data_IF_161894873307
#
_entry.id   IF_161894873307
#
_cell.length_a   1.000
_cell.length_b   1.000
_cell.length_c   1.000
_cell.angle_alpha   90.00
_cell.angle_beta   90.00
_cell.angle_gamma   90.00
#
_symmetry.space_group_name_H-M   'P 1'
#
loop_
_entity.id
_entity.type
_entity.pdbx_description
1 polymer ?
#
# COMPACT_ATOMS: atom_id res chain seq x y z
N UNK A 1 -4.40 -18.36 27.09
CA UNK A 1 -4.73 -17.21 26.00
C UNK A 1 -3.56 -18.94 24.80
N UNK A 2 -3.45 -19.23 24.05
CA UNK A 2 -2.84 -19.57 22.76
C UNK A 2 -1.76 -18.79 22.24
N UNK A 3 -0.78 -19.28 21.83
CA UNK A 3 0.32 -19.07 21.14
C UNK A 3 -0.20 -17.33 20.37
N UNK A 4 -0.90 -18.23 19.08
CA UNK A 4 -1.59 -16.89 18.17
C UNK A 4 -1.95 -15.60 18.73
N UNK A 5 -3.10 -15.61 19.99
CA UNK A 5 -3.87 -14.97 20.79
C UNK A 5 -2.84 -13.80 21.16
N UNK A 6 -1.28 -14.51 22.11
CA UNK A 6 -0.52 -13.62 22.16
C UNK A 6 0.55 -12.78 21.43
N UNK A 7 0.73 -13.68 20.28
CA UNK A 7 1.28 -12.78 18.86
C UNK A 7 0.52 -11.64 18.70
N UNK A 8 -1.10 -12.20 18.00
CA UNK A 8 -1.71 -11.15 17.79
C UNK A 8 -2.00 -9.80 18.86
N UNK A 9 -1.66 -9.66 20.44
CA UNK A 9 -1.91 -9.25 20.96
C UNK A 9 -0.57 -8.44 21.56
N UNK A 10 0.80 -8.64 20.96
CA UNK A 10 1.96 -8.32 20.78
C UNK A 10 1.73 -7.49 19.30
N UNK A 11 1.24 -8.13 18.53
CA UNK A 11 1.03 -7.26 16.82
C UNK A 11 0.12 -6.07 17.39
N UNK A 12 -0.86 -6.02 17.95
CA UNK A 12 -1.73 -4.65 18.04
C UNK A 12 -1.42 -3.64 18.92
N UNK A 13 -0.23 -4.03 20.25
CA UNK A 13 0.34 -3.23 20.89
C UNK A 13 1.41 -2.75 20.37
N UNK A 14 2.43 -3.10 19.40
CA UNK A 14 3.18 -3.05 18.20
C UNK A 14 2.74 -1.61 17.72
N UNK A 15 1.75 -2.33 16.67
CA UNK A 15 0.90 -1.18 15.92
C UNK A 15 0.30 0.11 16.86
N UNK A 16 0.00 -0.30 18.12
CA UNK A 16 -0.32 1.40 18.62
C UNK A 16 0.62 1.81 19.09
N UNK A 17 1.58 1.41 19.33
CA UNK A 17 3.19 2.08 19.66
C UNK A 17 3.62 3.09 18.51
N UNK A 18 3.51 2.39 17.57
CA UNK A 18 4.14 3.13 16.09
C UNK A 18 2.80 3.52 15.53
N UNK A 19 2.26 3.43 16.07
CA UNK A 19 0.61 4.76 15.24
C UNK A 19 0.81 4.37 14.16
N UNK A 20 0.70 2.66 13.74
CA UNK A 20 0.57 1.76 12.17
C UNK A 20 -1.15 1.99 12.37
N UNK A 21 -1.58 2.20 10.87
CA UNK A 21 -3.06 2.02 10.28
C UNK A 21 -2.34 0.84 9.10
N UNK A 22 -3.28 0.04 8.98
CA UNK A 22 -3.39 -0.96 7.99
C UNK A 22 -4.44 -0.77 7.34
N UNK A 23 -4.37 -0.46 6.13
CA UNK A 23 -5.18 -0.07 4.80
C UNK A 23 -6.50 -2.21 4.77
N UNK A 24 -7.46 -1.92 4.20
CA UNK A 24 -7.90 -3.08 4.16
C UNK A 24 -7.82 -3.31 2.65
N UNK A 25 -7.71 -4.16 2.45
CA UNK A 25 -7.74 -5.23 0.53
C UNK A 25 -8.92 -4.17 0.12
N UNK A 26 -9.88 -4.06 0.41
CA UNK A 26 -10.90 -2.70 0.17
C UNK A 26 -10.93 -1.79 -0.29
N UNK A 27 -9.75 -1.14 0.52
CA UNK A 27 -9.57 0.19 0.76
C UNK A 27 -8.34 0.20 -0.05
N UNK A 28 -7.38 -0.19 -0.45
CA UNK A 28 -6.43 -0.61 -1.15
C UNK A 28 -7.28 -0.42 -2.73
N UNK A 29 -8.45 -1.27 -3.02
CA UNK A 29 -8.67 -1.63 -4.46
C UNK A 29 -10.12 -0.39 -4.72
N UNK A 30 -10.22 0.47 -3.64
CA UNK A 30 -11.28 1.45 -4.02
C UNK A 30 -10.46 2.23 -2.87
N UNK A 31 -10.09 3.32 -3.27
CA UNK A 31 -9.59 4.93 -2.43
C UNK A 31 -10.50 5.50 -1.99
N UNK A 32 -11.59 5.69 -2.52
CA UNK A 32 -13.05 5.89 -2.01
C UNK A 32 -13.19 5.87 -0.43
N UNK A 33 -13.03 4.10 -0.41
CA UNK A 33 -13.61 3.50 1.14
C UNK A 33 -12.70 4.18 2.28
N UNK A 34 -12.05 5.38 1.71
CA UNK A 34 -10.44 5.65 2.92
C UNK A 34 -10.95 6.51 3.45
N UNK A 35 -10.91 6.48 4.92
CA UNK A 35 -10.78 7.70 5.77
C UNK A 35 -10.37 8.50 5.00
N UNK A 36 -11.60 9.77 5.06
CA UNK A 36 -11.31 11.41 5.25
C UNK A 36 -10.26 11.82 6.27
N UNK A 37 -9.79 11.39 7.49
CA UNK A 37 -8.91 12.06 8.36
C UNK A 37 -7.44 11.24 7.41
N UNK A 38 -7.57 9.89 6.78
CA UNK A 38 -6.08 9.78 6.18
C UNK A 38 -6.24 10.74 4.49
N UNK A 39 -6.92 10.41 4.13
CA UNK A 39 -6.81 11.06 2.82
C UNK A 39 -6.05 12.51 2.97
N UNK A 40 -6.35 13.29 4.34
CA UNK A 40 -5.89 14.73 4.28
C UNK A 40 -4.68 14.48 4.85
N UNK A 41 -4.47 13.48 5.62
CA UNK A 41 -3.07 13.65 6.37
C UNK A 41 -1.70 12.70 5.07
N UNK A 42 -2.11 12.09 3.87
CA UNK A 42 -1.61 11.70 3.25
C UNK A 42 -1.13 13.05 2.16
N UNK A 43 -2.20 14.02 2.35
CA UNK A 43 -1.25 15.39 1.64
C UNK A 43 -0.23 15.65 1.99
N UNK A 44 0.43 16.22 3.17
CA UNK A 44 1.26 16.32 3.91
C UNK A 44 2.63 15.42 4.76
N UNK A 45 2.14 14.44 3.27
CA UNK A 45 3.62 12.78 3.29
C UNK A 45 4.12 12.75 1.94
N UNK A 46 5.69 13.08 2.35
CA UNK A 46 5.86 12.13 0.79
C UNK A 46 5.73 10.57 0.44
N UNK A 47 5.75 10.69 -0.83
CA UNK A 47 5.65 9.33 -1.58
C UNK A 47 6.40 8.08 -0.99
N UNK A 48 7.51 8.87 -0.93
CA UNK A 48 8.81 7.51 -0.40
C UNK A 48 8.62 7.59 0.85
N UNK A 49 7.89 8.96 1.91
CA UNK A 49 8.45 8.85 3.02
C UNK A 49 7.88 6.75 3.58
N UNK A 50 9.32 7.05 4.96
CA UNK A 50 8.84 5.72 5.99
C UNK A 50 7.84 6.02 6.57
N UNK A 51 6.91 6.12 6.09
CA UNK A 51 5.13 6.44 7.13
C UNK A 51 4.41 5.42 6.86
N UNK A 52 3.80 4.85 7.98
CA UNK A 52 2.48 4.00 7.51
C UNK A 52 1.42 4.32 7.03
N UNK A 53 1.38 5.22 6.96
CA UNK A 53 -0.03 6.08 5.98
C UNK A 53 0.04 5.53 4.48
N UNK A 54 1.38 5.73 3.77
CA UNK A 54 1.67 5.19 2.95
C UNK A 54 1.47 4.13 2.15
N UNK A 55 1.14 2.80 3.13
CA UNK A 55 0.72 1.71 2.69
C UNK A 55 -0.73 1.77 2.11
N UNK A 56 -1.86 2.82 2.54
CA UNK A 56 -3.16 2.76 2.01
C UNK A 56 -2.44 3.36 0.16
N UNK A 57 -1.30 4.09 0.09
CA UNK A 57 -1.18 4.17 -1.35
C UNK A 57 -1.06 2.81 -2.49
N UNK A 58 -0.72 1.71 -2.11
CA UNK A 58 -0.07 0.44 -2.20
C UNK A 58 -1.81 0.10 -3.38
N UNK A 59 -1.95 0.97 -5.09
CA UNK A 59 -2.78 1.27 -5.63
C UNK A 59 -2.05 1.84 -6.81
N UNK A 60 -2.78 1.37 -8.12
CA UNK A 60 -2.69 2.51 -9.02
C UNK A 60 -3.06 3.12 -9.73
N UNK A 61 -4.20 3.90 -8.39
CA UNK A 61 -5.21 5.18 -8.38
C UNK A 61 -4.78 6.49 -7.44
N UNK A 62 -3.18 6.23 -7.38
CA UNK A 62 -2.83 7.26 -6.99
C UNK A 62 -2.11 8.96 -8.02
N UNK A 63 -2.60 9.77 -7.49
CA UNK A 63 -2.22 11.15 -8.12
C UNK A 63 -0.80 11.44 -8.50
N UNK A 64 -0.47 11.39 -9.70
CA UNK A 64 0.83 11.88 -10.00
C UNK A 64 1.95 12.61 -9.43
N UNK A 65 1.56 12.39 -8.03
CA UNK A 65 2.73 13.49 -7.43
C UNK A 65 3.96 13.32 -6.02
N UNK A 66 4.93 13.43 -6.34
CA UNK A 66 5.89 12.96 -5.32
C UNK A 66 5.40 13.58 -3.83
N UNK A 67 5.12 14.18 -3.47
CA UNK A 67 4.80 14.74 -2.13
C UNK A 67 3.56 15.58 -2.02
N UNK A 68 2.96 14.50 -0.99
CA UNK A 68 0.97 14.69 -0.91
C UNK A 68 0.36 14.20 -2.01
N UNK A 69 -0.28 14.81 -2.38
CA UNK A 69 -1.17 13.67 -3.20
C UNK A 69 -2.84 13.04 -3.10
N UNK A 70 -3.70 13.05 -3.54
CA UNK A 70 -4.66 12.17 -3.02
C UNK A 70 -4.53 10.89 -4.49
N UNK A 71 -6.16 10.64 -4.59
CA UNK A 71 -6.19 9.72 -5.95
C UNK A 71 -7.02 10.12 -7.08
N UNK A 72 -7.17 9.42 -7.54
CA UNK A 72 -7.98 9.52 -9.34
C UNK A 72 -8.23 8.03 -10.23
N UNK A 73 -7.99 8.25 -11.31
CA UNK A 73 -8.36 7.19 -11.88
C UNK A 73 -6.42 6.50 -12.21
N UNK A 74 -6.75 5.06 -12.92
CA UNK A 74 -5.66 4.25 -13.18
C UNK A 74 -4.40 5.02 -14.12
N UNK A 75 -3.49 4.97 -13.40
CA UNK A 75 -2.41 5.86 -14.14
C UNK A 75 -1.98 4.04 -14.99
N UNK A 76 -2.17 4.95 -16.06
CA UNK A 76 -1.43 3.80 -17.11
C UNK A 76 -1.32 5.08 -18.54
N UNK A 77 -0.94 4.63 -19.71
CA UNK A 77 -0.14 4.79 -21.11
C UNK A 77 -0.91 3.57 -21.98
N UNK A 78 -1.19 4.39 -22.69
CA UNK A 78 -1.63 3.46 -24.63
C UNK A 78 -0.58 3.42 -25.27
N UNK A 79 -0.37 2.60 -25.41
CA UNK A 79 1.33 2.42 -26.58
C UNK A 79 0.61 2.70 -27.87
N UNK A 80 0.67 3.42 -28.86
CA UNK A 80 0.16 3.50 -29.98
C UNK A 80 0.93 2.88 -30.70
N UNK A 81 -0.15 2.21 -31.94
CA UNK A 81 0.35 1.31 -33.47
C UNK A 81 1.39 1.54 -34.19
N UNK A 82 1.89 2.70 -34.10
CA UNK A 82 2.96 3.62 -34.64
C UNK A 82 4.20 2.85 -33.91
N UNK A 83 4.11 3.31 -33.12
CA UNK A 83 5.02 2.50 -31.69
C UNK A 83 5.44 0.90 -31.77
N UNK A 84 4.50 0.63 -31.49
CA UNK A 84 4.34 -1.22 -31.46
C UNK A 84 4.41 -2.16 -32.67
N UNK A 85 4.00 -1.22 -33.76
CA UNK A 85 3.66 -2.42 -34.93
C UNK A 85 2.80 -2.77 -35.18
N UNK A 86 1.66 -2.96 -34.26
CA UNK A 86 0.55 -4.02 -34.17
C UNK A 86 -0.80 -3.33 -33.65
N UNK A 87 -1.94 -3.99 -34.29
CA UNK A 87 -3.18 -3.58 -34.15
C UNK A 87 -3.63 -3.97 -32.67
N UNK A 88 -3.09 -4.56 -31.31
CA UNK A 88 -3.43 -4.78 -30.79
C UNK A 88 -3.33 -3.81 -29.77
N UNK A 89 -3.89 -3.32 -28.59
CA UNK A 89 -4.11 -2.34 -27.92
C UNK A 89 -2.94 -2.65 -26.68
N UNK A 90 -1.89 -2.01 -26.33
CA UNK A 90 -1.21 -2.30 -25.44
C UNK A 90 -1.15 -0.63 -24.23
N UNK A 91 -1.56 -1.47 -23.22
CA UNK A 91 -1.80 -0.95 -22.08
C UNK A 91 -0.34 -1.00 -20.98
N UNK A 92 0.32 -0.23 -20.83
CA UNK A 92 1.03 -0.08 -19.58
C UNK A 92 0.86 0.54 -18.33
N UNK A 93 1.04 -0.08 -17.20
CA UNK A 93 0.49 0.08 -16.31
C UNK A 93 1.64 1.09 -15.46
N UNK A 94 1.17 2.14 -14.68
CA UNK A 94 2.48 3.25 -14.10
C UNK A 94 2.49 3.36 -12.97
N UNK A 95 3.84 2.29 -12.57
CA UNK A 95 4.17 1.77 -11.13
C UNK A 95 4.82 3.05 -10.36
N UNK A 96 5.18 3.86 -10.58
CA UNK A 96 6.32 5.15 -10.13
C UNK A 96 5.62 6.05 -9.12
N UNK A 97 4.03 6.05 -9.21
CA UNK A 97 3.53 6.52 -8.48
C UNK A 97 3.15 5.44 -7.08
N UNK A 98 3.97 4.19 -6.58
CA UNK A 98 3.31 3.73 -5.74
C UNK A 98 4.84 4.42 -4.95
N UNK A 99 3.93 3.79 -3.21
CA UNK A 99 4.69 4.35 -2.36
C UNK A 99 6.08 3.28 -1.98
N UNK A 100 6.76 4.65 -0.79
CA UNK A 100 8.42 3.62 -0.03
C UNK A 100 9.10 3.33 -1.13
N UNK A 101 9.13 3.71 -2.54
CA UNK A 101 9.88 3.74 -3.29
C UNK A 101 10.97 2.10 -4.29
N UNK A 102 9.86 1.05 -3.52
CA UNK A 102 10.13 -0.55 -3.67
C UNK A 102 9.41 -1.00 -4.54
N UNK A 103 10.02 -1.46 -5.39
CA UNK A 103 9.57 -2.11 -6.95
C UNK A 103 8.42 -2.99 -6.41
N UNK A 104 8.33 -3.71 -5.21
CA UNK A 104 7.25 -5.00 -5.27
C UNK A 104 6.37 -4.79 -4.05
N UNK A 105 6.52 -3.34 -3.12
CA UNK A 105 5.87 -3.25 -1.79
C UNK A 105 4.53 -4.19 -1.62
N UNK A 106 3.34 -3.83 -3.14
CA UNK A 106 2.16 -4.52 -2.29
C UNK A 106 2.82 -6.05 -2.75
N UNK A 107 3.30 -6.91 -3.10
CA UNK A 107 3.79 -8.30 -3.21
C UNK A 107 4.50 -8.80 -1.88
N UNK A 108 5.28 -7.69 -1.24
CA UNK A 108 5.42 -7.98 0.47
C UNK A 108 4.52 -8.17 1.00
N UNK A 109 3.72 -6.65 1.12
CA UNK A 109 2.55 -6.78 2.01
C UNK A 109 1.80 -7.38 2.12
N UNK A 110 0.88 -7.95 1.02
CA UNK A 110 -0.09 -8.72 1.04
C UNK A 110 -0.04 -10.27 1.88
N UNK A 111 1.38 -10.89 1.59
CA UNK A 111 1.66 -12.30 2.87
C UNK A 111 1.91 -11.60 3.85
N UNK A 112 2.30 -10.36 4.20
CA UNK A 112 2.93 -10.09 5.54
C UNK A 112 1.80 -9.72 6.19
N UNK A 113 0.25 -8.96 6.01
CA UNK A 113 -0.57 -8.25 6.52
C UNK A 113 -1.28 -9.32 7.07
N UNK A 114 -1.36 -10.31 6.14
CA UNK A 114 -2.56 -11.84 6.28
C UNK A 114 -1.71 -12.32 7.78
N UNK A 115 -0.60 -12.53 7.62
CA UNK A 115 0.20 -13.53 9.08
C UNK A 115 -0.07 -12.35 10.31
N UNK A 116 0.19 -11.15 9.83
CA UNK A 116 -0.20 -9.79 11.16
C UNK A 116 -1.30 -10.40 11.56
N UNK A 117 -2.23 -9.80 11.41
CA UNK A 117 -3.55 -10.11 11.52
C UNK A 117 -4.35 -10.94 12.22
N UNK A 118 -3.67 -12.46 12.23
CA UNK A 118 -3.63 -13.46 12.17
C UNK A 118 -3.33 -14.21 13.30
N UNK A 119 -2.09 -13.22 13.55
CA UNK A 119 -1.24 -13.61 14.90
C UNK A 119 -0.14 -14.90 14.89
N UNK A 120 -0.09 -15.02 13.36
CA UNK A 120 1.21 -16.37 12.48
C UNK A 120 2.35 -15.63 12.53
N UNK A 121 2.33 -14.01 12.93
CA UNK A 121 3.75 -13.33 12.86
C UNK A 121 3.95 -12.04 14.09
N UNK A 122 4.89 -12.50 14.99
CA UNK A 122 5.45 -11.60 15.90
C UNK A 122 6.27 -10.42 15.41
N UNK A 123 5.57 -9.30 14.67
CA UNK A 123 6.45 -8.16 14.50
C UNK A 123 7.74 -7.71 15.66
N UNK A 124 7.58 -8.35 16.98
CA UNK A 124 8.85 -7.72 17.97
C UNK A 124 9.90 -8.98 18.07
N UNK A 125 9.69 -10.40 17.31
CA UNK A 125 10.53 -11.30 17.29
C UNK A 125 10.96 -11.14 16.10
N UNK A 126 10.67 -11.37 15.12
CA UNK A 126 10.44 -12.17 14.13
C UNK A 126 11.32 -11.11 12.70
N UNK A 127 12.03 -11.07 11.89
CA UNK A 127 12.25 -9.67 11.42
C UNK A 127 12.47 -10.23 10.10
N UNK A 128 11.98 -11.25 9.30
CA UNK A 128 11.64 -12.00 7.97
C UNK A 128 10.74 -13.12 7.79
N UNK A 129 10.02 -12.99 6.56
CA UNK A 129 8.43 -13.64 6.68
C UNK A 129 8.90 -15.19 6.04
#
# INVERSE_FOLDING_TARGET
MNNTEKVLENTIKRCKEKHIILPTYKQMRNPDLIPQKIKDKLKNIGLWDLNSLNLFRITWKNEPKKFGGGFGEVNFLELPPELTGVKARIITLIGKYFPTGAHKVGATFGPLVEKLISGRFDPTRQKAL
#
